data_IF_819956953406
#
_entry.id   IF_819956953406
#
_cell.length_a   1.000
_cell.length_b   1.000
_cell.length_c   1.000
_cell.angle_alpha   90.00
_cell.angle_beta   90.00
_cell.angle_gamma   90.00
#
_symmetry.space_group_name_H-M   'P 1'
#
loop_
_entity.id
_entity.type
_entity.pdbx_description
1 polymer ?
#
# COMPACT_ATOMS: atom_id res chain seq x y z
N UNK A 1 -0.11 11.84 20.93
CA UNK A 1 0.26 11.75 20.15
C UNK A 1 0.81 11.86 18.95
N UNK A 2 1.06 11.33 19.29
CA UNK A 2 1.38 12.67 18.13
C UNK A 2 2.05 11.85 17.06
N UNK A 3 0.59 11.07 16.45
CA UNK A 3 1.11 10.22 15.17
C UNK A 3 1.12 11.89 13.95
N UNK A 4 0.91 13.01 14.47
CA UNK A 4 0.31 14.42 13.72
C UNK A 4 1.74 14.51 12.97
N UNK A 5 2.82 14.57 14.30
CA UNK A 5 4.08 14.78 13.53
C UNK A 5 4.56 14.31 12.25
N UNK A 6 3.90 13.01 12.12
CA UNK A 6 4.43 12.20 11.07
C UNK A 6 4.31 12.61 9.44
N UNK A 7 3.48 13.85 9.34
CA UNK A 7 3.12 13.91 8.22
C UNK A 7 3.76 15.36 7.74
N UNK A 8 3.50 15.82 6.43
CA UNK A 8 4.33 17.47 6.25
C UNK A 8 5.56 16.97 5.80
N UNK A 9 5.92 17.93 5.06
CA UNK A 9 7.79 17.81 4.54
C UNK A 9 8.76 17.69 5.24
N UNK A 10 8.67 18.09 6.93
CA UNK A 10 9.75 17.41 7.78
C UNK A 10 9.82 16.33 7.55
N UNK A 11 8.66 15.50 8.01
CA UNK A 11 8.49 14.22 8.35
C UNK A 11 8.59 13.32 7.01
N UNK A 12 8.30 13.80 5.93
CA UNK A 12 8.72 12.99 4.89
C UNK A 12 10.61 13.37 4.41
N UNK A 13 11.35 14.06 4.93
CA UNK A 13 12.75 14.72 4.70
C UNK A 13 13.16 13.30 5.51
N UNK A 14 12.65 13.51 6.99
CA UNK A 14 13.57 12.94 7.96
C UNK A 14 13.34 11.05 7.26
N UNK A 15 12.03 10.57 7.27
CA UNK A 15 11.98 9.17 6.83
C UNK A 15 13.04 8.49 5.21
N UNK A 16 12.91 9.31 4.47
CA UNK A 16 14.08 9.33 3.61
C UNK A 16 15.59 9.06 4.24
N UNK A 17 15.91 9.22 5.16
CA UNK A 17 17.43 8.95 5.48
C UNK A 17 17.27 7.74 6.39
N UNK A 18 16.29 6.93 6.25
CA UNK A 18 16.18 5.52 6.55
C UNK A 18 15.88 4.19 5.45
N UNK A 19 16.32 3.21 5.64
CA UNK A 19 16.20 2.43 5.30
C UNK A 19 15.72 0.98 6.51
N UNK A 20 14.56 0.58 5.60
CA UNK A 20 13.69 -0.63 6.80
C UNK A 20 13.32 -1.93 5.31
N UNK A 21 13.61 -2.90 6.51
CA UNK A 21 13.42 -4.59 5.40
C UNK A 21 12.40 -4.51 4.61
N UNK A 22 11.09 -4.29 5.66
CA UNK A 22 9.82 -4.46 5.31
C UNK A 22 9.22 -3.46 5.75
N UNK A 23 7.75 -3.12 4.68
CA UNK A 23 6.96 -1.83 4.94
C UNK A 23 5.95 -3.00 5.12
N UNK A 24 4.80 -2.47 5.94
CA UNK A 24 3.53 -3.10 6.15
C UNK A 24 2.41 -1.95 6.04
N UNK A 25 1.59 -1.87 4.90
CA UNK A 25 0.80 -0.62 4.59
C UNK A 25 -0.75 -1.00 4.79
N UNK A 26 -1.58 -0.31 5.42
CA UNK A 26 -3.21 -0.66 5.58
C UNK A 26 -3.57 0.45 4.26
N UNK A 27 -4.27 0.06 3.83
CA UNK A 27 -5.37 0.76 2.68
C UNK A 27 -6.62 0.87 2.99
N UNK A 28 -6.73 1.61 1.82
CA UNK A 28 -8.48 2.21 2.20
C UNK A 28 -9.38 1.26 0.55
N UNK A 29 -8.25 1.66 -0.26
CA UNK A 29 -8.68 1.67 -1.97
C UNK A 29 -7.69 0.98 -2.11
N UNK A 30 -8.00 -0.57 -3.09
CA UNK A 30 -7.41 -1.00 -4.25
C UNK A 30 -7.84 -1.59 -5.17
N UNK A 31 -7.51 -1.15 -6.15
CA UNK A 31 -7.81 -1.29 -7.77
C UNK A 31 -6.83 -2.04 -8.12
N UNK A 32 -7.06 -3.88 -8.40
CA UNK A 32 -6.10 -4.46 -8.81
C UNK A 32 -5.49 -3.94 -10.35
N UNK A 33 -5.73 -2.63 -11.18
CA UNK A 33 -5.57 -2.27 -12.45
C UNK A 33 -4.73 -2.00 -12.10
N UNK A 34 -4.94 -0.53 -11.28
CA UNK A 34 -4.19 0.82 -11.06
C UNK A 34 -3.40 0.66 -9.94
N UNK A 35 -3.51 0.02 -8.89
CA UNK A 35 -2.82 0.47 -7.69
C UNK A 35 -3.46 1.02 -6.37
N UNK A 36 -2.71 1.33 -5.16
CA UNK A 36 -3.59 1.39 -3.64
C UNK A 36 -3.87 3.02 -3.73
N UNK A 37 -4.99 3.59 -2.66
CA UNK A 37 -5.43 4.32 -2.87
C UNK A 37 -5.43 4.81 -1.22
N UNK A 38 -5.35 6.09 -0.46
CA UNK A 38 -6.23 6.47 0.53
C UNK A 38 -6.66 7.95 0.49
N UNK A 39 -7.86 8.29 1.31
CA UNK A 39 -8.62 9.56 1.59
C UNK A 39 -7.84 11.06 1.37
N UNK A 40 -6.78 10.32 2.12
CA UNK A 40 -6.00 11.27 2.97
C UNK A 40 -4.09 11.86 1.41
N UNK A 41 -4.14 13.13 0.90
CA UNK A 41 -3.12 13.22 0.08
C UNK A 41 -1.85 13.12 0.74
N UNK A 42 -1.79 13.63 2.27
CA UNK A 42 -0.36 13.71 3.00
C UNK A 42 -0.31 12.42 3.43
N UNK A 43 -1.12 11.14 3.97
CA UNK A 43 -0.68 10.10 3.95
C UNK A 43 -0.28 9.06 2.54
N UNK A 44 -0.95 9.39 1.64
CA UNK A 44 -0.68 8.89 0.38
C UNK A 44 0.83 8.96 0.12
N UNK A 45 1.36 10.22 0.55
CA UNK A 45 2.70 11.12 0.03
C UNK A 45 3.60 10.17 1.08
N UNK A 46 3.30 9.80 2.62
CA UNK A 46 4.37 9.59 2.67
C UNK A 46 4.42 8.08 3.17
N UNK A 47 3.28 7.08 2.66
CA UNK A 47 3.04 5.86 2.13
C UNK A 47 4.53 5.82 0.98
N UNK A 48 4.49 6.55 -0.07
CA UNK A 48 5.10 6.76 -1.37
C UNK A 48 6.85 6.58 -0.76
N UNK A 49 6.67 7.28 0.40
CA UNK A 49 8.03 7.18 0.81
C UNK A 49 8.22 6.05 1.72
N UNK A 50 7.48 5.39 2.07
CA UNK A 50 8.05 4.64 3.22
C UNK A 50 8.23 3.31 1.93
N UNK A 51 7.48 3.05 1.05
CA UNK A 51 7.29 2.13 0.16
C UNK A 51 9.01 2.32 -0.64
N UNK A 52 9.76 3.29 -1.04
CA UNK A 52 10.56 3.95 -1.33
C UNK A 52 12.07 3.25 -0.80
N UNK A 53 11.79 3.90 0.68
CA UNK A 53 12.52 3.11 1.53
C UNK A 53 12.69 1.59 1.60
N UNK A 54 11.83 0.86 1.56
CA UNK A 54 11.86 -0.51 2.15
C UNK A 54 12.29 -1.38 1.09
N UNK A 55 12.67 -2.30 1.72
CA UNK A 55 13.57 -3.33 0.38
C UNK A 55 12.48 -4.45 0.07
N UNK A 56 10.99 -4.76 1.19
CA UNK A 56 9.78 -5.36 0.51
C UNK A 56 8.48 -4.54 1.59
N UNK A 57 7.43 -4.59 0.13
CA UNK A 57 6.22 -4.23 0.76
C UNK A 57 5.23 -4.89 0.98
N UNK A 58 4.20 -4.88 2.14
CA UNK A 58 3.45 -5.70 1.87
C UNK A 58 2.26 -4.98 2.36
N UNK A 59 1.30 -5.27 1.88
CA UNK A 59 -0.06 -4.90 1.46
C UNK A 59 -0.80 -5.68 2.88
N UNK A 60 -1.72 -4.56 3.71
CA UNK A 60 -2.77 -5.56 4.30
C UNK A 60 -4.30 -4.80 4.18
N UNK A 61 -4.73 -5.46 3.09
CA UNK A 61 -6.39 -5.26 3.51
C UNK A 61 -7.42 -6.23 2.82
N UNK A 62 -8.18 -6.13 4.02
CA UNK A 62 -9.09 -6.91 3.62
C UNK A 62 -10.24 -7.27 2.00
N UNK A 63 -10.83 -8.13 1.64
CA UNK A 63 -11.46 -8.08 0.66
C UNK A 63 -12.57 -6.47 0.52
N UNK A 64 -13.10 -6.19 1.42
CA UNK A 64 -14.17 -5.03 1.08
C UNK A 64 -13.07 -3.97 0.27
N UNK A 65 -11.79 -4.19 0.29
CA UNK A 65 -10.98 -2.49 -0.03
C UNK A 65 -10.78 -2.87 -1.29
N UNK A 66 -10.78 -4.08 -2.10
CA UNK A 66 -10.75 -4.17 -3.85
C UNK A 66 -12.09 -3.14 -4.38
N UNK A 67 -11.16 -3.06 -5.80
CA UNK A 67 -12.51 -2.70 -6.46
C UNK A 67 -12.73 -1.12 -6.24
N UNK A 68 -12.15 -0.61 -5.15
CA UNK A 68 -12.54 1.12 -5.03
C UNK A 68 -11.07 1.71 -4.72
N UNK A 69 -11.39 3.08 -5.09
CA UNK A 69 -10.66 4.02 -5.30
C UNK A 69 -10.44 5.42 -4.12
N UNK A 70 -9.71 5.91 -4.36
CA UNK A 70 -9.79 7.11 -2.75
C UNK A 70 -8.81 8.27 -3.59
N UNK A 71 -9.16 8.88 -3.18
CA UNK A 71 -8.67 10.20 -3.55
C UNK A 71 -7.42 10.34 -4.05
N UNK A 72 -6.76 9.95 -2.70
CA UNK A 72 -5.39 9.97 -3.04
C UNK A 72 -4.61 8.95 -3.64
N UNK A 73 -3.72 8.35 -4.50
CA UNK A 73 -3.10 7.85 -4.99
C UNK A 73 -1.55 7.40 -4.34
N UNK A 74 -1.62 6.45 -4.24
CA UNK A 74 -0.33 5.89 -3.51
C UNK A 74 1.10 5.55 -4.39
N UNK A 75 0.73 4.29 -5.01
CA UNK A 75 1.73 3.52 -5.52
C UNK A 75 0.90 2.73 -6.88
N UNK A 76 1.89 2.10 -8.19
CA UNK A 76 1.01 1.71 -9.12
C UNK A 76 1.35 -0.16 -7.96
N UNK A 77 0.67 -1.04 -8.90
CA UNK A 77 1.26 -2.72 -8.03
C UNK A 77 2.41 -2.95 -8.70
N UNK A 78 3.60 -2.42 -9.20
CA UNK A 78 4.70 -2.71 -9.02
C UNK A 78 5.15 -2.80 -7.91
N UNK A 79 5.04 -1.61 -7.15
CA UNK A 79 5.48 -1.52 -5.78
C UNK A 79 5.16 -2.26 -4.96
N UNK A 80 4.53 -3.49 -5.30
CA UNK A 80 3.80 -4.34 -4.24
C UNK A 80 4.39 -5.45 -4.43
N UNK A 81 5.00 -6.17 -3.53
CA UNK A 81 5.38 -7.80 -3.25
C UNK A 81 4.98 -8.83 -2.91
N UNK A 82 3.67 -8.31 -1.58
CA UNK A 82 2.77 -8.99 -1.16
C UNK A 82 1.56 -8.71 -0.94
N UNK A 83 0.49 -9.54 -0.85
CA UNK A 83 -0.77 -8.51 -0.43
C UNK A 83 -1.23 -9.81 0.64
N UNK A 84 -1.86 -9.35 2.14
CA UNK A 84 -2.42 -9.90 2.90
C UNK A 84 -3.72 -9.96 3.07
N UNK A 85 -4.45 -10.45 2.53
CA UNK A 85 -6.40 -10.36 2.48
C UNK A 85 -6.72 -11.67 3.23
N UNK A 86 -8.20 -12.08 3.13
CA UNK A 86 -9.21 -12.80 3.37
C UNK A 86 -9.74 -13.31 1.78
N UNK A 87 -10.33 -14.54 2.75
CA UNK A 87 -11.03 -15.68 1.35
C UNK A 87 -12.41 -15.08 0.84
N UNK A 88 -12.47 -13.86 0.87
CA UNK A 88 -13.86 -12.85 0.14
C UNK A 88 -13.14 -12.69 -1.26
N UNK A 89 -11.36 -12.33 -1.36
CA UNK A 89 -11.23 -11.41 -2.92
C UNK A 89 -11.63 -12.81 -4.04
N UNK A 90 -11.89 -11.96 -4.86
CA UNK A 90 -12.64 -12.40 -5.85
C UNK A 90 -11.55 -12.83 -7.15
N UNK A 91 -11.48 -14.15 -7.97
CA UNK A 91 -10.69 -14.91 -8.23
C UNK A 91 -10.12 -14.13 -9.64
N UNK A 92 -10.94 -13.47 -10.09
CA UNK A 92 -10.18 -12.12 -10.87
C UNK A 92 -9.20 -11.24 -10.30
N UNK A 93 -9.63 -10.64 -9.12
CA UNK A 93 -8.47 -9.86 -8.42
C UNK A 93 -7.07 -10.56 -7.95
N UNK A 94 -7.23 -11.43 -7.44
CA UNK A 94 -6.34 -12.48 -7.06
C UNK A 94 -5.58 -13.00 -8.03
N UNK A 95 -6.12 -13.29 -9.54
CA UNK A 95 -5.39 -13.44 -10.66
C UNK A 95 -4.22 -12.27 -11.30
N UNK A 96 -4.86 -11.22 -11.27
CA UNK A 96 -4.50 -9.97 -11.95
C UNK A 96 -3.39 -9.46 -10.91
N UNK A 97 -2.92 -9.84 -9.43
CA UNK A 97 -2.16 -9.77 -8.43
C UNK A 97 -1.09 -10.89 -8.83
N UNK A 98 -1.44 -12.24 -8.60
CA UNK A 98 -0.62 -13.30 -9.49
C UNK A 98 0.24 -12.95 -10.46
N UNK A 99 -0.34 -12.68 -11.17
CA UNK A 99 0.21 -11.96 -13.05
C UNK A 99 1.02 -11.04 -12.98
N UNK A 100 1.16 -9.84 -11.29
CA UNK A 100 1.79 -8.88 -11.50
C UNK A 100 2.82 -9.27 -10.63
N UNK A 101 2.93 -10.41 -10.32
CA UNK A 101 4.42 -11.19 -9.39
C UNK A 101 3.97 -10.85 -8.26
N UNK A 102 2.92 -10.69 -7.64
CA UNK A 102 2.36 -10.24 -6.32
C UNK A 102 1.85 -11.62 -5.58
N UNK A 103 3.07 -12.06 -4.51
CA UNK A 103 2.08 -12.85 -3.53
C UNK A 103 0.94 -12.57 -2.95
N UNK A 104 -0.34 -13.35 -3.23
CA UNK A 104 -1.12 -13.20 -2.45
C UNK A 104 -1.58 -14.38 -0.97
N UNK A 105 -1.34 -13.89 0.15
CA UNK A 105 -1.74 -14.54 1.33
C UNK A 105 -3.19 -14.29 1.83
N UNK A 106 -3.70 -15.16 1.64
CA UNK A 106 -4.81 -15.60 2.51
C UNK A 106 -4.83 -16.41 3.58
N UNK A 107 -5.45 -15.16 4.74
CA UNK A 107 -5.72 -15.53 6.32
C UNK A 107 -7.38 -15.89 6.53
#
# INVERSE_FOLDING_TARGET
KNSLSLVGPQAEKSLRNFNVDKAFLGVDGFDTKNGIYTPNVEEARLNEIMIEISKEVILLADSSKFSKRSFGFICSLKEIDKVITDGGIKADDKKRLQDADIEVIIV
#
